data_IF_947318753127
#
_entry.id   IF_947318753127
#
_cell.length_a   1.000
_cell.length_b   1.000
_cell.length_c   1.000
_cell.angle_alpha   90.00
_cell.angle_beta   90.00
_cell.angle_gamma   90.00
#
_symmetry.space_group_name_H-M   'P 1'
#
loop_
_entity.id
_entity.type
_entity.pdbx_description
1 polymer ?
#
# COMPACT_ATOMS: atom_id res chain seq x y z
N UNK A 1 43.78 43.06 -11.94
CA UNK A 1 42.77 42.04 -12.28
C UNK A 1 41.33 42.83 -12.73
N UNK A 2 41.05 42.97 -13.96
CA UNK A 2 39.32 43.78 -13.85
C UNK A 2 38.46 42.86 -13.44
N UNK A 3 37.79 42.74 -12.84
CA UNK A 3 36.26 42.24 -12.27
C UNK A 3 34.95 42.49 -12.86
N UNK A 4 35.08 41.92 -14.52
CA UNK A 4 33.64 42.19 -15.19
C UNK A 4 32.36 42.32 -14.54
N UNK A 5 31.58 43.32 -14.26
CA UNK A 5 30.52 42.86 -13.89
C UNK A 5 29.23 42.52 -14.42
N UNK A 6 28.03 41.51 -14.05
CA UNK A 6 27.48 41.02 -14.50
C UNK A 6 25.96 42.54 -15.17
N UNK A 7 25.88 42.28 -16.42
CA UNK A 7 25.04 43.23 -16.55
C UNK A 7 23.49 42.77 -16.24
N UNK A 8 22.83 44.00 -16.65
CA UNK A 8 21.35 43.59 -16.09
C UNK A 8 20.49 43.26 -16.89
N UNK A 9 21.25 43.08 -18.08
CA UNK A 9 20.35 41.81 -19.37
C UNK A 9 20.33 40.81 -19.47
N UNK A 10 22.08 40.50 -18.94
CA UNK A 10 22.22 38.90 -18.81
C UNK A 10 21.41 38.55 -17.78
N UNK A 11 21.17 38.92 -15.82
CA UNK A 11 20.66 38.76 -15.31
C UNK A 11 18.91 38.17 -15.80
N UNK A 12 18.58 38.83 -16.31
CA UNK A 12 17.32 39.27 -17.07
C UNK A 12 16.79 38.10 -17.69
N UNK A 13 18.07 38.15 -18.42
CA UNK A 13 18.06 36.50 -19.47
C UNK A 13 17.84 35.01 -18.56
N UNK A 14 18.58 35.24 -17.71
CA UNK A 14 18.98 33.98 -16.93
C UNK A 14 17.66 33.87 -16.14
N UNK A 15 17.00 34.86 -15.29
CA UNK A 15 15.82 34.41 -14.71
C UNK A 15 14.20 34.54 -15.84
N UNK A 16 14.76 34.65 -16.55
CA UNK A 16 13.65 34.10 -17.88
C UNK A 16 13.36 33.16 -18.25
N UNK A 17 15.06 32.39 -18.62
CA UNK A 17 14.83 30.79 -18.83
C UNK A 17 14.65 29.68 -17.60
N UNK A 18 14.69 30.22 -16.13
CA UNK A 18 14.42 29.66 -15.02
C UNK A 18 13.18 29.32 -14.62
N UNK A 19 12.20 30.92 -15.22
CA UNK A 19 10.81 30.77 -14.62
C UNK A 19 10.09 29.82 -15.97
N UNK A 20 11.01 29.66 -17.25
CA UNK A 20 10.24 28.51 -18.12
C UNK A 20 10.50 27.09 -17.61
N UNK A 21 11.42 26.99 -17.23
CA UNK A 21 11.70 25.47 -16.67
C UNK A 21 11.09 25.22 -15.50
N UNK A 22 10.96 25.95 -14.58
CA UNK A 22 10.14 26.09 -13.05
C UNK A 22 8.25 25.14 -13.78
N UNK A 23 7.90 25.74 -14.53
CA UNK A 23 6.89 25.38 -15.12
C UNK A 23 6.70 24.33 -15.50
N UNK A 24 7.72 23.75 -16.15
CA UNK A 24 7.79 22.48 -16.86
C UNK A 24 7.87 21.16 -16.15
N UNK A 25 9.12 21.57 -14.79
CA UNK A 25 9.01 20.93 -14.01
C UNK A 25 8.40 19.96 -12.67
N UNK A 26 7.42 21.23 -12.28
CA UNK A 26 6.95 21.32 -10.92
C UNK A 26 5.18 20.36 -10.84
N UNK A 27 4.64 19.62 -11.98
CA UNK A 27 3.88 18.86 -11.89
C UNK A 27 4.22 17.85 -12.03
N UNK A 28 5.73 17.33 -12.52
CA UNK A 28 5.92 16.37 -12.77
C UNK A 28 6.69 15.64 -10.94
N UNK A 29 6.86 16.46 -10.80
CA UNK A 29 7.03 16.27 -9.18
C UNK A 29 6.31 15.78 -8.26
N UNK A 30 5.16 16.24 -8.47
CA UNK A 30 3.93 15.55 -7.43
C UNK A 30 3.94 13.71 -7.85
N UNK A 31 3.78 13.45 -9.01
CA UNK A 31 3.81 12.04 -9.70
C UNK A 31 4.87 11.51 -9.20
N UNK A 32 5.64 11.37 -9.16
CA UNK A 32 7.22 10.82 -8.67
C UNK A 32 6.83 10.70 -7.25
N UNK A 33 6.48 11.92 -6.71
CA UNK A 33 6.20 11.50 -5.09
C UNK A 33 5.21 10.39 -4.47
N UNK A 34 3.92 10.45 -5.01
CA UNK A 34 3.06 9.46 -5.45
C UNK A 34 3.22 7.61 -5.84
N UNK A 35 4.27 8.03 -6.75
CA UNK A 35 5.05 6.82 -7.44
C UNK A 35 5.96 6.09 -6.13
N UNK A 36 6.30 7.06 -5.75
CA UNK A 36 7.71 6.43 -4.97
C UNK A 36 6.69 5.86 -3.54
N UNK A 37 5.63 6.14 -2.94
CA UNK A 37 5.20 5.79 -2.01
C UNK A 37 4.21 4.85 -2.47
N UNK A 38 3.37 4.91 -3.66
CA UNK A 38 2.67 3.53 -3.96
C UNK A 38 4.09 2.43 -4.13
N UNK A 39 5.52 2.37 -4.42
CA UNK A 39 6.30 1.43 -4.62
C UNK A 39 6.65 0.51 -3.19
N UNK A 40 6.84 2.17 -2.50
CA UNK A 40 7.08 1.60 -1.03
C UNK A 40 5.67 0.78 -0.19
N UNK A 41 4.46 1.39 -0.37
CA UNK A 41 3.35 0.31 0.09
C UNK A 41 3.43 -1.09 -0.53
N UNK A 42 3.61 -1.39 -1.87
CA UNK A 42 3.80 -2.26 -2.13
C UNK A 42 5.17 -3.36 -1.65
N UNK A 43 5.80 -2.40 -1.45
CA UNK A 43 7.20 -3.78 -0.88
C UNK A 43 6.73 -3.74 0.54
N UNK A 44 6.17 -3.27 0.83
CA UNK A 44 5.63 -3.43 2.59
C UNK A 44 4.55 -4.65 2.48
N UNK A 45 3.42 -4.72 1.66
CA UNK A 45 2.72 -5.57 1.22
C UNK A 45 3.63 -7.07 1.10
N UNK A 46 4.51 -7.35 0.49
CA UNK A 46 5.20 -8.16 -0.22
C UNK A 46 6.31 -8.57 1.36
N UNK A 47 6.81 -7.63 2.31
CA UNK A 47 7.17 -7.93 3.66
C UNK A 47 6.06 -8.66 4.58
N UNK A 48 4.86 -7.90 4.83
CA UNK A 48 3.46 -8.35 5.49
C UNK A 48 3.72 -9.72 4.82
N UNK A 49 3.15 -10.22 3.87
CA UNK A 49 2.76 -11.48 3.18
C UNK A 49 3.67 -12.56 3.44
N UNK A 50 5.70 -12.15 3.48
CA UNK A 50 6.61 -13.35 4.52
C UNK A 50 5.93 -13.03 5.51
N UNK A 51 6.13 -12.43 6.37
CA UNK A 51 5.66 -12.02 7.85
C UNK A 51 4.54 -13.19 8.26
N UNK A 52 3.64 -13.23 7.06
CA UNK A 52 2.23 -14.30 7.01
C UNK A 52 2.53 -15.63 7.18
N UNK A 53 3.20 -15.78 5.87
CA UNK A 53 4.19 -16.94 5.52
C UNK A 53 4.92 -17.58 7.07
N UNK A 54 5.50 -16.99 7.34
CA UNK A 54 6.62 -17.04 8.60
C UNK A 54 5.92 -17.40 9.78
N UNK A 55 4.67 -16.62 10.47
CA UNK A 55 3.81 -16.65 11.26
C UNK A 55 2.96 -18.12 11.06
N UNK A 56 2.08 -18.55 9.77
CA UNK A 56 1.73 -19.73 9.73
C UNK A 56 2.68 -21.27 10.00
N UNK A 57 3.70 -20.65 9.71
CA UNK A 57 4.98 -22.09 9.52
C UNK A 57 5.10 -22.37 11.06
N UNK A 58 5.09 -21.35 11.84
CA UNK A 58 5.21 -21.44 13.17
C UNK A 58 4.30 -21.70 14.40
N UNK A 59 3.54 -21.43 13.39
CA UNK A 59 1.95 -21.60 14.11
C UNK A 59 1.36 -23.32 14.49
N UNK A 60 1.58 -23.83 15.55
CA UNK A 60 1.03 -25.07 15.47
C UNK A 60 0.05 -25.64 15.12
N UNK A 61 -0.94 -24.51 14.83
CA UNK A 61 -2.32 -24.98 13.84
C UNK A 61 -2.18 -24.67 12.31
N UNK A 62 -1.11 -24.21 11.85
CA UNK A 62 -0.72 -23.66 10.93
C UNK A 62 -2.21 -22.54 10.32
N UNK A 63 -2.09 -21.94 11.01
CA UNK A 63 -3.39 -20.57 10.93
C UNK A 63 -2.65 -19.05 10.59
N UNK A 64 -3.55 -18.05 10.21
CA UNK A 64 -3.05 -17.20 10.08
C UNK A 64 -3.06 -16.37 10.81
N UNK A 65 -2.24 -15.04 11.45
CA UNK A 65 -2.97 -14.48 12.62
C UNK A 65 -4.26 -13.43 12.55
N UNK A 66 -4.80 -13.45 13.32
CA UNK A 66 -6.45 -12.63 13.39
C UNK A 66 -6.02 -11.31 12.96
N UNK A 67 -5.45 -10.75 13.43
CA UNK A 67 -4.51 -9.47 13.42
C UNK A 67 -3.54 -9.12 13.19
N UNK A 68 -2.83 -8.24 11.87
CA UNK A 68 -1.30 -8.01 11.71
C UNK A 68 -0.91 -6.94 12.89
N UNK A 69 -1.69 -6.12 13.25
CA UNK A 69 -1.28 -5.26 14.34
C UNK A 69 -1.02 -6.13 16.22
N UNK A 70 -1.76 -7.29 16.42
CA UNK A 70 -1.33 -7.62 17.37
C UNK A 70 -0.34 -8.18 18.14
N UNK A 71 0.37 -8.09 19.23
CA UNK A 71 1.40 -8.62 19.54
C UNK A 71 2.43 -9.88 19.14
N UNK A 72 1.05 -10.91 18.92
CA UNK A 72 1.69 -12.04 18.12
C UNK A 72 2.04 -12.32 16.97
N UNK A 73 2.06 -11.05 15.90
CA UNK A 73 2.53 -10.94 14.58
C UNK A 73 3.68 -10.02 14.71
N UNK A 74 3.94 -9.08 15.47
CA UNK A 74 4.44 -7.86 15.59
C UNK A 74 6.01 -8.53 15.70
N UNK A 75 6.59 -9.99 15.78
CA UNK A 75 7.50 -10.35 15.87
C UNK A 75 8.57 -10.70 14.16
N UNK A 76 7.39 -11.04 13.77
CA UNK A 76 7.54 -11.53 12.29
C UNK A 76 7.62 -9.88 11.37
N UNK A 77 6.95 -8.90 11.24
CA UNK A 77 6.98 -7.87 10.82
C UNK A 77 7.57 -6.59 11.31
N UNK A 78 8.67 -5.07 10.68
CA UNK A 78 8.74 -4.84 11.25
C UNK A 78 7.60 -3.54 11.52
N UNK A 79 7.44 -2.58 12.86
CA UNK A 79 6.98 -1.63 12.54
C UNK A 79 6.29 -0.59 11.66
N UNK A 80 7.64 -0.44 10.74
CA UNK A 80 7.72 0.37 9.97
C UNK A 80 7.09 -0.07 8.67
N UNK A 81 6.92 -1.30 8.35
CA UNK A 81 6.27 -2.20 7.10
C UNK A 81 4.97 -2.33 7.57
N UNK A 82 4.31 -1.68 8.94
CA UNK A 82 2.77 -1.93 9.35
C UNK A 82 2.20 -0.30 9.08
N UNK A 83 3.21 0.66 8.97
CA UNK A 83 3.08 2.17 9.39
C UNK A 83 2.76 2.51 7.14
N UNK A 84 1.56 3.22 6.99
CA UNK A 84 1.73 3.55 5.30
C UNK A 84 2.40 5.01 5.52
N UNK A 85 3.18 5.42 4.22
CA UNK A 85 3.88 6.76 3.88
C UNK A 85 2.78 7.93 4.23
N UNK A 86 1.74 7.41 3.74
CA UNK A 86 0.65 8.58 3.66
C UNK A 86 -0.03 8.74 4.55
N UNK A 87 -0.01 7.67 5.96
CA UNK A 87 -1.05 7.86 7.06
C UNK A 87 -2.08 6.78 6.76
N UNK A 88 -2.03 6.06 5.55
CA UNK A 88 -3.45 5.42 5.47
C UNK A 88 -3.13 4.16 6.18
N UNK A 89 -4.25 2.66 5.89
CA UNK A 89 -3.65 1.63 6.73
C UNK A 89 -3.51 0.42 5.37
N UNK A 90 -3.19 -0.84 6.20
CA UNK A 90 -2.99 -1.36 5.46
C UNK A 90 -4.23 -2.69 6.28
N UNK A 91 -5.26 -3.04 4.87
CA UNK A 91 -6.73 -3.44 4.97
C UNK A 91 -6.55 -4.92 4.73
N UNK A 92 -6.41 -6.26 6.08
CA UNK A 92 -6.30 -7.15 6.67
C UNK A 92 -7.20 -7.83 7.09
N UNK A 93 -8.01 -9.17 6.09
CA UNK A 93 -8.90 -9.93 6.37
C UNK A 93 -8.35 -11.99 6.60
N UNK A 94 -8.62 -11.81 7.97
CA UNK A 94 -8.20 -13.72 7.61
C UNK A 94 -9.66 -14.10 7.88
N UNK A 95 -9.28 -15.33 6.84
CA UNK A 95 -10.77 -16.06 6.00
C UNK A 95 -10.17 -17.77 6.20
N UNK A 96 -11.19 -18.15 6.24
CA UNK A 96 -11.82 -19.55 6.53
C UNK A 96 -12.55 -20.01 4.77
N UNK A 97 -12.56 -21.41 4.90
CA UNK A 97 -13.50 -22.08 4.18
C UNK A 97 -14.34 -23.22 5.03
N UNK A 98 -13.85 -23.45 6.10
CA UNK A 98 -13.97 -24.61 7.38
C UNK A 98 -14.17 -23.85 8.73
N UNK A 99 -12.99 -24.29 9.28
CA UNK A 99 -13.02 -23.43 10.88
C UNK A 99 -11.61 -23.01 10.98
N UNK A 100 -10.28 -23.03 10.45
CA UNK A 100 -8.85 -22.67 10.43
C UNK A 100 -8.91 -21.86 9.51
N UNK A 101 -8.11 -20.45 9.77
CA UNK A 101 -7.80 -19.45 9.49
C UNK A 101 -6.98 -19.68 8.16
N UNK A 102 -6.85 -20.41 7.37
CA UNK A 102 -6.04 -20.90 6.29
C UNK A 102 -5.69 -19.72 4.93
N UNK A 103 -6.30 -18.70 4.90
CA UNK A 103 -6.57 -17.41 4.26
C UNK A 103 -6.93 -15.96 4.57
N UNK A 104 -6.24 -15.01 3.74
CA UNK A 104 -6.44 -14.04 4.50
C UNK A 104 -6.47 -13.25 2.44
N UNK A 105 -6.86 -11.98 3.03
CA UNK A 105 -7.00 -10.75 1.85
C UNK A 105 -6.05 -9.22 2.49
N UNK A 106 -5.44 -9.30 2.08
CA UNK A 106 -4.61 -8.52 2.44
C UNK A 106 -4.34 -7.38 0.87
N UNK A 107 -4.51 -5.79 1.40
CA UNK A 107 -4.84 -4.94 0.25
C UNK A 107 -3.85 -3.86 0.91
N UNK A 108 -4.02 -2.64 0.14
CA UNK A 108 -3.71 -1.35 0.43
C UNK A 108 -4.12 -0.22 -0.85
N UNK A 109 -4.72 0.79 -0.38
CA UNK A 109 -5.15 1.69 -1.87
C UNK A 109 -3.46 2.48 -1.71
N UNK A 110 -3.47 2.72 -3.41
CA UNK A 110 -2.96 3.29 -4.56
C UNK A 110 -3.22 4.80 -4.34
N UNK A 111 -2.24 5.77 -4.80
CA UNK A 111 -2.29 6.99 -4.98
C UNK A 111 -2.58 7.18 -6.59
N UNK A 112 -2.12 6.51 -7.19
CA UNK A 112 -2.06 6.23 -8.81
C UNK A 112 -2.48 4.93 -9.21
N UNK A 113 -3.54 4.74 -10.33
CA UNK A 113 -3.56 3.79 -10.94
C UNK A 113 -2.82 2.81 -11.54
N UNK A 114 -2.47 2.02 -11.28
CA UNK A 114 -1.06 0.64 -11.60
C UNK A 114 -1.73 -0.40 -12.52
N UNK A 115 -0.80 -0.82 -13.52
CA UNK A 115 -1.16 -1.70 -13.95
C UNK A 115 -1.58 -3.30 -13.27
N UNK A 116 -1.01 -3.29 -12.20
CA UNK A 116 -0.94 -4.32 -11.45
C UNK A 116 -2.77 -4.73 -10.27
N UNK A 117 -3.08 -3.23 -10.69
CA UNK A 117 -4.56 -3.63 -9.85
C UNK A 117 -5.39 -4.31 -10.83
N UNK A 118 -5.41 -4.55 -12.05
CA UNK A 118 -5.93 -5.03 -12.86
C UNK A 118 -6.36 -6.82 -12.83
N UNK A 119 -4.93 -7.22 -12.00
CA UNK A 119 -5.82 -8.85 -11.25
C UNK A 119 -6.04 -8.72 -10.44
N UNK A 120 -6.18 -7.70 -9.61
CA UNK A 120 -6.54 -7.90 -8.28
C UNK A 120 -8.39 -8.33 -8.36
N UNK A 121 -8.16 -9.83 -8.15
CA UNK A 121 -9.57 -10.33 -7.96
C UNK A 121 -10.64 -9.64 -7.34
N UNK A 122 -12.07 -9.13 -7.68
CA UNK A 122 -13.01 -8.70 -7.15
C UNK A 122 -13.28 -8.92 -6.42
N UNK A 123 -12.78 -8.95 -4.87
CA UNK A 123 -13.14 -9.55 -3.80
C UNK A 123 -14.35 -8.67 -3.22
N UNK A 124 -16.00 -8.97 -3.57
CA UNK A 124 -16.48 -8.10 -3.75
C UNK A 124 -17.18 -8.91 -2.10
N UNK A 125 -16.75 -7.91 -1.05
CA UNK A 125 -18.10 -7.93 -0.09
C UNK A 125 -19.35 -7.31 -0.42
N UNK A 126 -20.27 -8.00 -0.75
CA UNK A 126 -22.03 -7.96 -0.43
C UNK A 126 -22.17 -8.40 0.83
N UNK A 127 -22.44 -7.61 2.18
CA UNK A 127 -23.44 -7.92 3.30
C UNK A 127 -23.18 -9.26 3.59
N UNK A 128 -21.62 -9.49 4.32
CA UNK A 128 -21.04 -10.26 5.40
C UNK A 128 -21.13 -11.90 4.56
N UNK A 129 -20.93 -11.45 3.40
CA UNK A 129 -20.64 -12.60 2.61
C UNK A 129 -19.48 -12.51 1.71
N UNK A 130 -18.38 -12.81 1.36
CA UNK A 130 -17.59 -13.18 0.94
C UNK A 130 -17.66 -14.03 -0.44
N UNK A 131 -17.33 -13.56 -1.70
CA UNK A 131 -18.10 -14.46 -2.46
C UNK A 131 -16.72 -15.75 -2.50
N UNK A 132 -17.44 -16.49 -3.18
CA UNK A 132 -16.78 -18.01 -3.53
C UNK A 132 -16.33 -18.75 -1.92
N UNK A 133 -17.54 -18.63 -1.06
CA UNK A 133 -17.53 -19.68 -0.03
C UNK A 133 -16.54 -19.38 0.95
N UNK A 134 -15.91 -18.39 1.36
CA UNK A 134 -15.18 -18.02 2.15
C UNK A 134 -16.00 -17.22 3.52
N UNK A 135 -15.79 -16.82 4.59
CA UNK A 135 -15.93 -16.63 5.56
C UNK A 135 -14.71 -15.90 6.35
N UNK A 136 -15.41 -14.88 7.31
CA UNK A 136 -14.46 -14.32 8.17
C UNK A 136 -13.73 -14.83 9.33
N UNK A 137 -12.98 -14.98 9.36
CA UNK A 137 -12.18 -15.41 10.81
C UNK A 137 -12.14 -14.95 12.14
N UNK A 138 -12.98 -15.39 13.49
CA UNK A 138 -13.29 -14.90 14.54
C UNK A 138 -14.02 -14.49 14.46
N UNK A 139 -14.26 -13.20 15.65
CA UNK A 139 -15.33 -12.25 15.74
C UNK A 139 -15.45 -10.95 15.46
N UNK A 140 -14.78 -11.08 13.65
CA UNK A 140 -14.76 -10.35 12.94
C UNK A 140 -16.18 -10.00 12.37
N UNK A 141 -16.46 -8.82 12.74
CA UNK A 141 -18.30 -8.15 13.05
C UNK A 141 -18.17 -7.69 11.15
N UNK A 142 -17.18 -7.49 10.41
CA UNK A 142 -17.51 -7.40 8.53
C UNK A 142 -17.74 -6.10 8.50
N UNK A 143 -18.17 -5.61 9.71
CA UNK A 143 -18.71 -3.78 9.46
C UNK A 143 -18.00 -3.04 8.97
N UNK A 144 -17.99 -2.52 7.96
CA UNK A 144 -16.79 -1.47 6.95
C UNK A 144 -15.66 -1.66 6.35
N UNK A 145 -15.58 -2.76 5.42
CA UNK A 145 -14.53 -3.07 4.58
C UNK A 145 -15.07 -3.07 3.50
N UNK A 146 -15.09 -2.25 2.63
CA UNK A 146 -15.62 -1.76 1.38
C UNK A 146 -14.28 -2.07 0.46
N UNK A 147 -14.19 -3.30 0.12
CA UNK A 147 -12.99 -3.77 -0.88
C UNK A 147 -13.17 -3.17 -2.07
N UNK A 148 -14.61 -2.99 -2.99
CA UNK A 148 -14.41 -2.09 -3.58
C UNK A 148 -14.28 -0.73 -3.73
N UNK A 149 -12.71 -0.46 -3.44
CA UNK A 149 -11.94 0.41 -3.41
C UNK A 149 -11.54 0.95 -5.20
N UNK A 150 -11.75 2.28 -5.50
CA UNK A 150 -10.87 2.21 -6.28
C UNK A 150 -9.16 2.50 -6.17
N UNK A 151 -8.40 2.27 -6.93
CA UNK A 151 -7.13 2.07 -7.32
C UNK A 151 -6.18 1.21 -6.50
N UNK A 152 -7.31 0.12 -5.98
CA UNK A 152 -6.66 -1.17 -4.39
C UNK A 152 -6.02 -2.06 -4.81
N UNK A 153 -4.60 -2.17 -4.33
CA UNK A 153 -3.52 -3.17 -4.90
C UNK A 153 -3.88 -4.38 -3.85
N UNK A 154 -4.10 -5.88 -4.04
CA UNK A 154 -4.44 -7.07 -2.79
C UNK A 154 -4.14 -8.19 -3.53
N UNK A 155 -3.74 -8.90 -2.64
CA UNK A 155 -3.55 -10.21 -2.19
C UNK A 155 -3.68 -10.96 -1.64
N UNK A 156 -3.65 -12.49 -2.10
CA UNK A 156 -3.66 -14.08 -1.09
C UNK A 156 -2.67 -14.92 -1.42
N UNK A 157 -2.98 -15.76 -0.09
CA UNK A 157 -1.93 -16.86 -0.45
C UNK A 157 -2.51 -17.90 -1.60
#
# INVERSE_FOLDING_TARGET
MKIKGFTMVEVLVVIGIIAILTVIIFPSISNIRAKNRDAEKVSDIAAIQLGLSLYKNQNPNGEYPKDIHGVDFASYVTADSLATPDGGEYIYVPLTRDTKCTYYHLGIQLELPSAQIDEADTFSSKEGSISNGYKYCGDYDGVGIDIDIENMYAVHP
#
